data_IF_784871998713
#
_entry.id   IF_784871998713
#
_cell.length_a   1.000
_cell.length_b   1.000
_cell.length_c   1.000
_cell.angle_alpha   90.00
_cell.angle_beta   90.00
_cell.angle_gamma   90.00
#
_symmetry.space_group_name_H-M   'P 1'
#
loop_
_entity.id
_entity.type
_entity.pdbx_description
1 polymer ?
#
# COMPACT_ATOMS: atom_id res chain seq x y z
N UNK A 1 -27.43 -41.99 26.96
CA UNK A 1 -26.51 -42.09 25.65
C UNK A 1 -27.44 -40.78 24.88
N UNK A 2 -26.32 -40.23 24.52
CA UNK A 2 -26.23 -38.39 23.88
C UNK A 2 -26.24 -39.09 22.36
N UNK A 3 -27.40 -38.62 21.57
CA UNK A 3 -26.96 -38.60 20.49
C UNK A 3 -26.30 -37.11 19.96
N UNK A 4 -25.28 -37.80 19.89
CA UNK A 4 -24.05 -36.55 18.94
C UNK A 4 -24.64 -36.22 17.30
N UNK A 5 -25.01 -35.57 16.70
CA UNK A 5 -25.61 -35.06 15.62
C UNK A 5 -24.56 -35.13 14.82
N UNK A 6 -24.02 -35.92 13.96
CA UNK A 6 -22.60 -35.59 13.31
C UNK A 6 -22.87 -34.82 12.00
N UNK A 7 -23.77 -34.00 11.45
CA UNK A 7 -23.82 -32.95 11.02
C UNK A 7 -23.66 -31.32 12.14
N UNK A 8 -23.75 -31.79 12.91
CA UNK A 8 -23.43 -30.28 13.68
C UNK A 8 -21.63 -30.59 14.03
N UNK A 9 -21.48 -31.69 14.49
CA UNK A 9 -20.11 -32.08 14.11
C UNK A 9 -18.90 -31.89 12.68
N UNK A 10 -19.47 -31.49 12.10
CA UNK A 10 -18.94 -31.29 10.57
C UNK A 10 -19.16 -29.53 10.20
N UNK A 11 -20.00 -29.11 10.69
CA UNK A 11 -20.45 -27.61 10.40
C UNK A 11 -19.62 -26.68 11.81
N UNK A 12 -19.16 -27.31 12.80
CA UNK A 12 -17.94 -26.48 13.38
C UNK A 12 -16.37 -26.82 12.94
N UNK A 13 -16.22 -27.58 11.53
CA UNK A 13 -14.84 -27.55 10.85
C UNK A 13 -15.08 -27.32 9.61
N UNK A 14 -15.38 -26.39 9.30
CA UNK A 14 -15.23 -25.65 8.25
C UNK A 14 -15.00 -24.42 8.75
N UNK A 15 -13.65 -23.69 8.49
CA UNK A 15 -13.38 -22.53 8.43
C UNK A 15 -13.96 -21.39 7.90
N UNK A 16 -14.68 -20.29 8.79
CA UNK A 16 -15.46 -19.19 7.61
C UNK A 16 -14.01 -18.13 7.67
N UNK A 17 -14.97 -18.37 6.33
CA UNK A 17 -13.77 -17.24 5.62
C UNK A 17 -14.02 -15.68 6.23
N UNK A 18 -12.85 -15.29 6.25
CA UNK A 18 -12.69 -14.30 7.04
C UNK A 18 -12.63 -12.73 6.09
N UNK A 19 -13.38 -11.37 6.49
CA UNK A 19 -13.23 -10.40 5.87
C UNK A 19 -11.75 -10.18 6.02
N UNK A 20 -11.18 -9.57 5.04
CA UNK A 20 -9.74 -9.28 4.64
C UNK A 20 -9.89 -7.55 5.01
N UNK A 21 -8.66 -7.34 6.04
CA UNK A 21 -8.75 -6.33 5.95
C UNK A 21 -7.10 -5.70 5.78
N UNK A 22 -6.68 -4.74 5.03
CA UNK A 22 -5.51 -4.31 4.72
C UNK A 22 -4.94 -2.90 5.41
N UNK A 23 -3.94 -2.71 5.87
CA UNK A 23 -3.47 -1.45 6.75
C UNK A 23 -2.37 -0.77 6.05
N UNK A 24 -2.54 0.38 5.59
CA UNK A 24 -1.40 1.28 4.94
C UNK A 24 -0.92 1.92 5.98
N UNK A 25 0.16 2.51 5.91
CA UNK A 25 0.79 3.53 6.54
C UNK A 25 1.98 4.22 6.11
N UNK A 26 1.88 5.17 6.11
CA UNK A 26 3.71 5.72 5.99
C UNK A 26 4.09 6.79 7.08
N UNK A 27 4.74 5.91 7.96
CA UNK A 27 5.50 6.32 9.58
C UNK A 27 6.21 7.58 9.25
N UNK A 28 6.98 7.78 8.26
CA UNK A 28 7.97 8.56 7.67
C UNK A 28 7.27 9.48 5.82
N UNK A 29 8.22 10.43 5.65
CA UNK A 29 8.24 10.73 4.38
C UNK A 29 9.15 9.84 3.40
N UNK A 30 9.64 9.21 4.04
CA UNK A 30 10.40 8.20 2.65
C UNK A 30 10.42 6.57 3.10
N UNK A 31 9.17 6.23 3.48
CA UNK A 31 9.11 4.46 3.89
C UNK A 31 7.29 4.35 4.46
N UNK A 32 7.23 3.42 3.54
CA UNK A 32 5.82 3.11 3.63
C UNK A 32 5.09 1.73 4.73
N UNK A 33 4.45 1.30 5.13
CA UNK A 33 4.39 0.21 5.97
C UNK A 33 3.18 -0.67 5.77
N UNK A 34 2.67 -1.66 5.55
CA UNK A 34 1.31 -2.35 5.40
C UNK A 34 1.12 -3.57 5.95
N UNK A 35 0.13 -3.98 6.91
CA UNK A 35 -0.03 -5.06 7.60
C UNK A 35 -1.79 -5.73 7.24
N UNK A 36 -1.95 -6.86 7.02
CA UNK A 36 -3.50 -7.55 7.26
C UNK A 36 -3.81 -7.63 8.08
N UNK A 37 -5.47 -7.80 8.46
CA UNK A 37 -5.81 -8.36 9.29
C UNK A 37 -7.25 -9.23 8.75
N UNK A 38 -7.62 -9.85 10.03
CA UNK A 38 -8.72 -10.95 9.10
C UNK A 38 -9.98 -10.94 10.43
N UNK A 39 -10.75 -10.32 9.91
CA UNK A 39 -11.94 -11.08 10.70
C UNK A 39 -12.77 -12.08 10.65
N UNK A 40 -13.10 -13.02 11.53
CA UNK A 40 -13.79 -14.23 11.86
C UNK A 40 -15.44 -13.38 12.98
N UNK A 41 -15.95 -12.93 12.08
CA UNK A 41 -17.21 -12.55 12.60
C UNK A 41 -16.78 -11.67 13.71
N UNK A 42 -17.33 -11.99 14.69
CA UNK A 42 -16.33 -11.09 15.75
C UNK A 42 -15.05 -11.22 16.35
N UNK A 43 -14.43 -11.93 16.18
CA UNK A 43 -12.53 -12.50 16.33
C UNK A 43 -11.79 -12.12 15.24
N UNK A 44 -10.70 -11.33 16.08
CA UNK A 44 -9.55 -10.54 14.68
C UNK A 44 -8.42 -11.31 14.97
N UNK A 45 -7.81 -11.35 14.05
CA UNK A 45 -6.46 -11.93 13.81
C UNK A 45 -5.91 -10.64 13.20
N UNK A 46 -4.58 -10.11 13.85
CA UNK A 46 -3.30 -8.93 13.94
C UNK A 46 -2.26 -9.34 14.26
N UNK A 47 -1.62 -9.20 13.43
CA UNK A 47 0.02 -9.36 13.91
C UNK A 47 0.49 -8.75 15.28
N UNK A 48 -0.28 -8.04 15.89
CA UNK A 48 0.07 -7.47 16.93
C UNK A 48 0.19 -8.27 18.58
N UNK A 49 -1.10 -9.09 18.17
CA UNK A 49 -1.52 -9.67 19.01
C UNK A 49 -1.91 -11.26 19.09
N UNK A 50 -1.58 -12.45 19.87
CA UNK A 50 -1.56 -13.66 19.97
C UNK A 50 -3.36 -14.07 19.11
N UNK A 51 -3.36 -14.79 18.50
CA UNK A 51 -4.65 -15.05 18.18
C UNK A 51 -5.71 -15.50 19.26
N UNK A 52 -7.07 -15.35 18.76
CA UNK A 52 -8.21 -15.80 19.74
C UNK A 52 -7.82 -17.61 19.83
N UNK A 53 -7.71 -18.08 20.98
CA UNK A 53 -8.00 -19.60 21.38
C UNK A 53 -9.26 -20.13 20.65
N UNK A 54 -8.58 -21.87 20.06
CA UNK A 54 -9.96 -21.70 19.49
C UNK A 54 -10.73 -21.59 17.63
N UNK A 55 -10.09 -20.14 17.70
CA UNK A 55 -10.97 -20.02 16.47
C UNK A 55 -10.14 -21.03 15.21
N UNK A 56 -10.90 -21.36 13.90
CA UNK A 56 -10.83 -21.86 13.16
C UNK A 56 -10.34 -21.24 11.83
N UNK A 57 -9.38 -20.97 11.42
CA UNK A 57 -8.84 -20.38 10.49
C UNK A 57 -8.57 -20.71 9.51
N UNK A 58 -8.98 -19.39 8.13
CA UNK A 58 -9.05 -20.20 6.85
C UNK A 58 -7.76 -19.87 6.72
N UNK A 59 -6.12 -20.61 6.73
CA UNK A 59 -5.09 -20.59 6.37
C UNK A 59 -4.45 -20.38 4.84
N UNK A 60 -5.93 -20.28 4.02
CA UNK A 60 -4.98 -20.40 2.69
C UNK A 60 -5.74 -19.12 2.25
N UNK A 61 -6.66 -18.57 2.91
CA UNK A 61 -6.99 -16.82 2.65
C UNK A 61 -5.93 -15.52 3.51
N UNK A 62 -5.61 -16.34 4.53
CA UNK A 62 -4.66 -15.41 5.12
C UNK A 62 -3.68 -15.48 4.70
N UNK A 63 -2.80 -16.90 4.10
CA UNK A 63 -2.01 -16.76 3.03
C UNK A 63 -1.88 -16.04 1.81
N UNK A 64 -3.01 -16.37 1.41
CA UNK A 64 -3.33 -15.47 -0.15
C UNK A 64 -2.97 -13.36 0.03
N UNK A 65 -3.21 -13.24 1.13
CA UNK A 65 -3.48 -11.61 1.26
C UNK A 65 -1.79 -11.57 1.80
N UNK A 66 -1.25 -12.05 2.83
CA UNK A 66 0.10 -11.87 3.09
C UNK A 66 0.73 -12.34 1.66
N UNK A 67 0.52 -12.89 0.74
CA UNK A 67 1.35 -13.46 -0.37
C UNK A 67 1.28 -11.77 -0.97
N UNK A 68 0.15 -11.53 -1.20
CA UNK A 68 -0.08 -10.15 -2.08
C UNK A 68 0.21 -9.28 -1.75
N UNK A 69 0.24 -8.88 0.03
CA UNK A 69 1.47 -7.79 0.50
C UNK A 69 2.79 -8.06 0.15
N UNK A 70 3.50 -9.34 0.33
CA UNK A 70 4.96 -9.59 -0.33
C UNK A 70 5.46 -9.62 -1.54
N UNK A 71 4.25 -9.39 -2.81
CA UNK A 71 4.52 -9.33 -4.21
C UNK A 71 4.87 -7.72 -4.27
N UNK A 72 4.68 -6.78 -3.06
CA UNK A 72 5.02 -5.43 -3.37
C UNK A 72 5.96 -4.97 -2.54
N UNK A 73 5.97 -5.58 -1.29
CA UNK A 73 6.74 -4.96 -0.22
C UNK A 73 7.36 -6.57 0.32
N UNK A 74 8.42 -6.03 1.54
CA UNK A 74 9.16 -6.79 1.74
C UNK A 74 9.02 -6.94 3.33
N UNK A 75 8.48 -8.03 4.01
CA UNK A 75 8.40 -8.75 5.34
C UNK A 75 9.42 -8.14 6.10
N UNK A 76 8.84 -8.32 7.41
CA UNK A 76 10.03 -8.21 8.96
C UNK A 76 10.29 -6.68 9.13
N UNK A 77 9.38 -5.71 8.94
CA UNK A 77 9.33 -4.29 9.51
C UNK A 77 9.48 -4.18 10.94
N UNK A 78 10.45 -3.51 11.63
CA UNK A 78 10.84 -3.46 12.70
C UNK A 78 10.35 -5.23 13.70
N UNK A 79 10.89 -5.45 13.16
CA UNK A 79 11.39 -7.34 13.80
C UNK A 79 9.89 -7.95 13.81
N UNK A 80 9.10 -7.26 12.94
CA UNK A 80 7.68 -8.11 13.06
C UNK A 80 7.30 -8.87 11.48
N UNK A 81 7.41 -10.66 11.62
CA UNK A 81 7.75 -10.97 10.16
C UNK A 81 6.01 -10.74 9.34
N UNK A 82 5.16 -10.47 10.10
CA UNK A 82 3.71 -10.15 9.43
C UNK A 82 3.60 -8.54 9.03
N UNK A 83 4.34 -7.69 9.42
CA UNK A 83 4.19 -6.30 8.86
C UNK A 83 5.47 -6.02 7.70
N UNK A 84 5.15 -5.22 6.44
CA UNK A 84 5.59 -5.43 5.50
C UNK A 84 5.68 -4.12 5.24
N UNK A 85 6.85 -3.69 4.25
CA UNK A 85 7.37 -1.84 4.07
C UNK A 85 8.50 -2.20 3.26
N UNK A 86 8.62 -0.74 2.42
CA UNK A 86 9.63 -0.65 1.96
C UNK A 86 9.98 1.13 1.92
N UNK A 87 11.46 1.50 2.08
CA UNK A 87 11.86 2.50 1.20
C UNK A 87 12.52 3.20 0.53
N UNK A 88 12.53 1.93 -0.44
CA UNK A 88 12.88 2.36 -1.92
C UNK A 88 11.66 2.88 -2.91
N UNK A 89 11.66 3.88 -3.54
CA UNK A 89 10.79 4.95 -4.08
C UNK A 89 10.07 4.63 -4.99
N UNK A 90 10.75 3.20 -5.97
CA UNK A 90 10.79 2.52 -7.38
C UNK A 90 9.07 1.18 -6.51
N UNK A 91 9.47 1.31 -5.26
CA UNK A 91 8.33 0.08 -4.96
C UNK A 91 7.03 1.00 -4.00
N UNK A 92 7.48 2.24 -3.79
CA UNK A 92 7.08 2.85 -3.04
C UNK A 92 5.33 3.02 -3.97
N UNK A 93 6.20 3.81 -5.17
CA UNK A 93 5.03 4.15 -6.49
C UNK A 93 4.53 2.89 -7.00
N UNK A 94 5.14 1.57 -7.25
CA UNK A 94 4.69 0.49 -7.36
C UNK A 94 3.15 0.05 -6.63
N UNK A 95 3.73 0.19 -5.38
CA UNK A 95 2.60 -0.15 -4.32
C UNK A 95 1.11 1.20 -4.59
N UNK A 96 1.50 2.25 -4.65
CA UNK A 96 0.50 3.20 -4.93
C UNK A 96 -0.30 2.49 -6.22
N UNK A 97 0.15 2.71 -7.24
CA UNK A 97 -0.35 2.66 -8.69
C UNK A 97 -1.06 0.89 -8.82
N UNK A 98 -0.17 0.36 -8.77
CA UNK A 98 -1.05 -1.48 -8.67
C UNK A 98 -1.29 -1.89 -7.69
N UNK A 99 -0.53 -1.96 -6.23
CA UNK A 99 -0.59 -2.72 -5.19
C UNK A 99 -2.00 -2.09 -4.60
N UNK A 100 -2.20 -1.06 -4.06
CA UNK A 100 -3.26 -1.07 -3.88
C UNK A 100 -4.78 -0.72 -4.59
N UNK A 101 -5.01 -0.73 -5.68
CA UNK A 101 -5.99 -1.95 -6.54
C UNK A 101 -5.83 -2.80 -6.63
N UNK A 102 -4.91 -3.79 -6.21
CA UNK A 102 -4.85 -5.34 -6.35
C UNK A 102 -5.44 -5.58 -5.06
N UNK A 103 -4.81 -4.72 -3.62
CA UNK A 103 -5.86 -5.03 -2.31
C UNK A 103 -6.84 -4.64 -2.67
N UNK A 104 -7.55 -3.63 -2.88
CA UNK A 104 -8.83 -3.40 -3.12
C UNK A 104 -9.80 -4.06 -3.40
N UNK A 105 -9.30 -4.93 -5.10
CA UNK A 105 -9.79 -6.38 -5.30
C UNK A 105 -9.85 -7.49 -4.26
N UNK A 106 -9.00 -7.88 -3.52
CA UNK A 106 -8.95 -8.93 -2.22
C UNK A 106 -10.03 -8.61 -1.13
N UNK A 107 -9.73 -7.30 -0.23
CA UNK A 107 -10.30 -7.11 0.93
C UNK A 107 -10.72 -5.64 0.69
N UNK A 108 -10.95 -4.93 1.98
CA UNK A 108 -11.20 -3.90 2.79
C UNK A 108 -9.39 -3.16 2.73
N UNK A 109 -9.68 -2.00 2.44
CA UNK A 109 -8.55 -1.27 2.30
C UNK A 109 -7.88 -0.14 2.99
N UNK A 110 -7.60 -0.06 4.45
CA UNK A 110 -8.05 1.53 5.04
C UNK A 110 -6.19 2.07 5.37
N UNK A 111 -6.01 3.48 4.82
CA UNK A 111 -5.40 4.48 4.70
C UNK A 111 -5.02 5.87 5.85
N UNK A 112 -4.09 5.31 6.44
CA UNK A 112 -4.01 6.60 7.17
C UNK A 112 -3.96 8.01 6.47
N UNK A 113 -3.78 8.81 6.62
CA UNK A 113 -3.94 10.30 6.25
C UNK A 113 -2.35 10.80 5.73
N UNK A 114 -1.59 10.16 6.42
CA UNK A 114 0.04 10.37 5.92
C UNK A 114 0.10 9.17 4.64
N UNK A 115 -0.96 8.29 4.59
CA UNK A 115 -0.39 7.02 3.46
C UNK A 115 -1.20 7.91 2.05
N UNK A 116 -1.91 8.35 2.43
CA UNK A 116 -3.33 9.35 1.37
C UNK A 116 -2.60 10.46 1.46
N UNK A 117 -1.53 11.41 1.53
CA UNK A 117 -0.68 12.43 0.91
C UNK A 117 0.33 12.17 -0.04
N UNK A 118 0.72 10.68 -0.18
CA UNK A 118 1.52 10.19 -1.25
C UNK A 118 0.77 10.06 -2.19
N UNK A 119 -0.37 9.79 -2.01
CA UNK A 119 -1.38 10.17 -3.31
C UNK A 119 -1.68 11.24 -4.16
N UNK A 120 -1.09 12.23 -3.51
CA UNK A 120 -1.46 14.07 -4.00
C UNK A 120 -1.15 13.36 -5.74
N UNK A 121 -2.35 14.29 -6.04
CA UNK A 121 -1.72 14.64 -7.69
C UNK A 121 -0.59 15.56 -8.13
N UNK A 122 -0.16 14.93 -9.37
CA UNK A 122 1.15 15.53 -9.10
C UNK A 122 0.66 17.13 -9.76
N UNK A 123 1.97 18.28 -9.59
CA UNK A 123 1.64 19.35 -10.17
C UNK A 123 1.49 19.43 -10.97
N UNK A 124 0.96 20.43 -11.43
CA UNK A 124 0.40 21.05 -13.34
C UNK A 124 1.96 21.64 -13.33
N UNK A 125 2.65 21.20 -14.30
CA UNK A 125 3.77 22.40 -15.19
C UNK A 125 3.34 22.26 -16.06
N UNK A 126 3.34 23.72 -16.30
CA UNK A 126 3.10 24.40 -17.65
C UNK A 126 4.45 25.01 -18.67
N UNK A 127 4.90 24.74 -19.75
CA UNK A 127 5.87 25.27 -20.28
C UNK A 127 5.45 25.66 -21.32
N UNK A 128 5.39 27.19 -21.20
CA UNK A 128 5.61 28.44 -22.64
C UNK A 128 6.60 28.53 -23.03
N UNK A 129 6.41 28.19 -24.60
CA UNK A 129 7.76 28.34 -25.10
C UNK A 129 7.79 29.86 -25.90
N UNK A 130 8.21 30.54 -26.25
CA UNK A 130 8.38 32.36 -27.00
C UNK A 130 9.45 32.41 -27.92
N UNK A 131 9.07 32.71 -29.16
CA UNK A 131 10.38 33.09 -29.75
C UNK A 131 9.94 34.68 -30.64
N UNK A 132 10.93 35.17 -30.37
CA UNK A 132 11.28 36.48 -29.87
C UNK A 132 12.62 36.71 -31.08
N UNK A 133 12.21 36.35 -32.36
CA UNK A 133 13.45 37.39 -33.65
C UNK A 133 14.58 35.90 -33.32
N UNK A 134 15.75 35.65 -32.74
CA UNK A 134 16.61 34.63 -33.36
C UNK A 134 16.63 34.03 -31.56
N UNK A 135 16.28 34.54 -30.51
CA UNK A 135 15.96 34.16 -29.01
C UNK A 135 14.79 33.35 -28.65
N UNK A 136 14.93 31.94 -27.61
CA UNK A 136 14.13 31.93 -27.35
C UNK A 136 14.05 31.71 -26.05
N UNK A 137 12.77 32.12 -25.94
CA UNK A 137 12.41 32.54 -23.73
C UNK A 137 11.62 31.30 -23.64
N UNK A 138 11.87 30.70 -22.98
CA UNK A 138 11.55 29.44 -22.00
C UNK A 138 10.71 30.15 -20.66
N UNK A 139 9.40 29.74 -21.05
CA UNK A 139 9.04 30.36 -19.68
C UNK A 139 8.02 29.35 -18.72
N UNK A 140 8.42 28.92 -17.92
CA UNK A 140 8.48 27.93 -17.14
C UNK A 140 7.36 28.17 -15.93
N UNK A 141 6.02 27.44 -15.99
CA UNK A 141 4.88 28.04 -14.86
C UNK A 141 4.71 26.77 -14.27
N UNK A 142 5.19 26.60 -12.79
CA UNK A 142 5.51 25.78 -11.79
C UNK A 142 4.05 25.81 -10.96
N UNK A 143 3.46 26.25 -11.03
CA UNK A 143 2.03 26.65 -10.07
C UNK A 143 2.51 26.93 -8.64
N UNK A 144 2.05 25.80 -7.83
CA UNK A 144 2.88 26.08 -6.23
C UNK A 144 4.22 25.31 -6.23
N UNK A 145 4.64 24.79 -7.10
CA UNK A 145 5.71 24.07 -6.94
C UNK A 145 7.54 24.62 -7.41
N UNK A 146 8.09 24.41 -5.97
CA UNK A 146 8.97 24.82 -5.45
C UNK A 146 10.25 24.82 -6.76
N UNK A 147 11.09 26.42 -7.39
CA UNK A 147 11.61 25.84 -8.68
C UNK A 147 12.84 25.21 -8.36
N UNK A 148 13.15 25.45 -7.02
CA UNK A 148 14.59 24.02 -6.23
C UNK A 148 14.26 22.61 -7.17
N UNK A 149 13.12 21.93 -6.73
CA UNK A 149 12.55 20.88 -6.95
C UNK A 149 12.59 20.51 -8.51
N UNK A 150 12.14 21.70 -9.28
CA UNK A 150 12.31 21.61 -10.73
C UNK A 150 13.71 21.02 -11.18
N UNK A 151 14.72 21.33 -10.54
CA UNK A 151 16.05 21.09 -11.14
C UNK A 151 16.10 19.89 -11.00
N UNK A 152 15.65 18.73 -9.52
CA UNK A 152 15.77 18.14 -9.44
C UNK A 152 14.67 16.55 -10.41
N UNK A 153 13.72 17.54 -10.44
CA UNK A 153 12.80 16.66 -11.23
C UNK A 153 13.15 16.76 -13.06
N UNK A 154 14.17 17.38 -13.61
CA UNK A 154 14.79 17.58 -14.51
C UNK A 154 15.99 16.48 -14.62
N UNK A 155 16.68 16.46 -13.75
CA UNK A 155 17.75 15.83 -13.45
C UNK A 155 17.16 14.05 -13.36
N UNK A 156 16.04 13.77 -13.09
CA UNK A 156 15.25 12.63 -13.04
C UNK A 156 14.91 11.89 -14.16
N UNK A 157 14.15 12.92 -14.77
CA UNK A 157 13.80 13.04 -16.33
C UNK A 157 14.97 12.54 -17.16
N UNK A 158 16.17 13.23 -17.14
CA UNK A 158 17.45 13.18 -17.81
C UNK A 158 17.84 11.36 -17.66
N UNK A 159 17.65 10.54 -16.15
CA UNK A 159 17.77 9.55 -15.78
C UNK A 159 17.29 8.50 -15.99
N UNK A 160 16.21 8.91 -17.34
CA UNK A 160 15.04 8.20 -17.36
C UNK A 160 14.50 7.40 -16.51
N UNK A 161 14.37 7.91 -14.97
CA UNK A 161 13.64 7.84 -14.12
C UNK A 161 12.15 7.85 -14.26
N UNK A 162 11.35 7.03 -14.23
CA UNK A 162 9.86 6.77 -14.38
C UNK A 162 8.81 8.03 -13.60
N UNK A 163 9.62 8.12 -12.42
CA UNK A 163 9.05 9.11 -11.55
C UNK A 163 9.99 9.61 -10.47
N UNK A 164 9.49 11.07 -9.73
CA UNK A 164 10.72 11.41 -9.06
C UNK A 164 9.43 11.73 -7.82
N UNK A 165 9.86 11.93 -6.98
CA UNK A 165 9.52 12.10 -5.66
C UNK A 165 9.64 13.85 -5.61
N UNK A 166 8.64 14.49 -5.67
CA UNK A 166 8.16 15.91 -4.55
C UNK A 166 8.45 15.75 -3.52
N UNK A 167 9.03 17.07 -2.75
CA UNK A 167 9.21 16.97 -0.94
C UNK A 167 7.84 18.37 -0.64
#
# INVERSE_FOLDING_TARGET
LTIVDPERLLLNQIPLEPVVQFYLDAPDSFRIEAHAEFLYGEDKVTPFVPSPAGLLRDVRAESRAKRLLASYLQPGVGGREEVYGTADEDEIYRMLEEGVPALLAEGEVYLTDAFRSLQAAPPRITVGVSVHGSVLDLEVDTGEFPVAELKDLLRSLHQKKRYHRLR
#
